data_IF_171833474457
#
_entry.id   IF_171833474457
#
_cell.length_a   1.000
_cell.length_b   1.000
_cell.length_c   1.000
_cell.angle_alpha   90.00
_cell.angle_beta   90.00
_cell.angle_gamma   90.00
#
_symmetry.space_group_name_H-M   'P 1'
#
loop_
_entity.id
_entity.type
_entity.pdbx_description
1 polymer ?
#
# COMPACT_ATOMS: atom_id res chain seq x y z
N UNK A 1 -1.61 -19.99 9.75
CA UNK A 1 -0.07 -19.16 10.25
C UNK A 1 -0.60 -17.54 9.40
N UNK A 2 -1.48 -16.98 10.16
CA UNK A 2 -2.38 -15.39 9.78
C UNK A 2 -2.21 -15.00 11.29
N UNK A 3 -1.56 -14.74 12.19
CA UNK A 3 -1.73 -14.07 13.45
C UNK A 3 -0.66 -13.12 13.95
N UNK A 4 0.35 -12.95 13.21
CA UNK A 4 1.44 -12.41 13.33
C UNK A 4 1.16 -10.41 12.46
N UNK A 5 0.28 -10.44 11.70
CA UNK A 5 0.24 -9.36 10.81
C UNK A 5 -0.63 -8.30 11.42
N UNK A 6 -1.28 -8.14 12.57
CA UNK A 6 -1.84 -6.96 13.32
C UNK A 6 -1.78 -6.58 14.75
N UNK A 7 0.04 -5.76 14.88
CA UNK A 7 0.34 -5.23 15.51
C UNK A 7 0.59 -4.06 14.95
N UNK A 8 -0.43 -2.91 15.25
CA UNK A 8 -0.36 -1.84 14.54
C UNK A 8 0.19 -0.77 15.74
N UNK A 9 0.86 -0.13 15.69
CA UNK A 9 1.24 0.65 16.96
C UNK A 9 1.01 2.17 16.79
N UNK A 10 0.18 2.59 17.67
CA UNK A 10 -0.59 3.75 17.92
C UNK A 10 0.63 5.09 17.86
N UNK A 11 0.77 5.84 16.87
CA UNK A 11 2.21 6.66 17.08
C UNK A 11 0.58 8.35 17.37
N UNK A 12 1.21 8.31 18.92
CA UNK A 12 0.36 9.91 19.35
C UNK A 12 1.55 10.69 19.11
N UNK A 13 1.86 11.87 18.53
CA UNK A 13 2.42 12.90 18.75
C UNK A 13 1.69 13.80 19.12
N UNK A 14 1.75 14.55 20.42
CA UNK A 14 1.03 15.96 20.82
C UNK A 14 -0.38 16.10 20.79
N UNK A 15 -1.36 17.26 21.18
CA UNK A 15 -2.13 17.33 21.42
C UNK A 15 -2.96 17.98 20.05
N UNK A 16 -2.20 17.70 18.86
CA UNK A 16 -2.95 18.16 17.58
C UNK A 16 -2.81 17.16 16.63
N UNK A 17 -1.65 15.87 16.87
CA UNK A 17 -0.95 15.15 16.38
C UNK A 17 -2.66 13.90 15.85
N UNK A 18 -2.49 14.06 14.45
CA UNK A 18 -2.99 13.08 13.63
C UNK A 18 -2.84 11.73 14.65
N UNK A 19 -4.08 11.26 14.59
CA UNK A 19 -4.29 9.85 15.45
C UNK A 19 -4.03 8.93 14.64
N UNK A 20 -2.79 8.75 14.22
CA UNK A 20 -2.41 7.63 13.00
C UNK A 20 -2.62 5.87 13.87
N UNK A 21 -3.52 5.32 12.82
CA UNK A 21 -3.23 4.07 12.96
C UNK A 21 -2.59 3.24 11.89
N UNK A 22 -1.35 2.76 12.32
CA UNK A 22 -0.86 2.34 11.22
C UNK A 22 -0.57 0.77 11.33
N UNK A 23 -1.21 0.35 9.91
CA UNK A 23 -0.93 -1.15 10.04
C UNK A 23 -0.07 -1.41 8.84
N UNK A 24 0.95 -2.61 9.38
CA UNK A 24 1.48 -2.68 7.83
C UNK A 24 1.78 -4.29 7.41
N UNK A 25 2.50 -4.82 6.39
CA UNK A 25 2.53 -6.04 6.07
C UNK A 25 3.43 -5.88 5.08
N UNK A 26 4.29 -7.65 5.31
CA UNK A 26 5.25 -7.43 4.47
C UNK A 26 5.20 -8.79 3.00
N UNK A 27 5.73 -8.46 2.12
CA UNK A 27 5.08 -10.03 1.23
C UNK A 27 6.89 -9.86 0.60
N UNK A 28 6.78 -10.93 0.69
CA UNK A 28 8.47 -11.43 0.07
C UNK A 28 8.10 -12.57 -0.92
N UNK A 29 8.18 -12.43 -1.74
CA UNK A 29 8.76 -13.41 -3.13
C UNK A 29 9.33 -13.83 -3.40
N UNK A 30 10.18 -14.96 -3.66
CA UNK A 30 11.29 -14.65 -4.10
C UNK A 30 11.44 -16.11 -5.60
N UNK A 31 12.04 -15.82 -6.41
CA UNK A 31 12.38 -16.63 -7.95
C UNK A 31 11.14 -17.41 -8.54
N UNK A 32 10.45 -15.49 -8.46
CA UNK A 32 9.07 -15.19 -9.25
C UNK A 32 9.60 -14.84 -10.78
N UNK A 33 8.49 -14.97 -11.84
CA UNK A 33 8.34 -14.08 -12.93
C UNK A 33 7.64 -12.93 -12.73
N UNK A 34 7.58 -11.63 -12.87
CA UNK A 34 7.03 -10.52 -12.99
C UNK A 34 7.40 -9.61 -14.30
N UNK A 35 5.95 -8.54 -14.33
CA UNK A 35 6.61 -7.18 -15.05
C UNK A 35 6.15 -6.27 -14.35
N UNK A 36 6.85 -5.46 -13.93
CA UNK A 36 7.27 -4.06 -12.77
C UNK A 36 6.34 -3.33 -13.44
N UNK A 37 5.95 -3.03 -14.50
CA UNK A 37 5.02 -2.06 -15.26
C UNK A 37 3.66 -2.81 -15.18
N UNK A 38 3.21 -3.90 -15.25
CA UNK A 38 1.84 -4.72 -15.56
C UNK A 38 1.83 -4.85 -13.74
N UNK A 39 2.61 -5.29 -12.57
CA UNK A 39 2.18 -4.71 -11.46
C UNK A 39 1.90 -3.54 -10.88
N UNK A 40 2.50 -2.24 -11.26
CA UNK A 40 1.86 -0.56 -11.00
C UNK A 40 0.60 -0.34 -11.92
N UNK A 41 0.44 -1.22 -12.98
CA UNK A 41 -0.95 -0.78 -13.26
C UNK A 41 -1.92 -1.59 -12.55
N UNK A 42 -1.83 -2.60 -12.37
CA UNK A 42 -2.84 -3.20 -11.68
C UNK A 42 -3.18 -3.15 -9.99
N UNK A 43 -2.03 -2.26 -9.56
CA UNK A 43 -2.01 -1.80 -8.44
C UNK A 43 -3.00 -0.35 -8.54
N UNK A 44 -2.66 0.54 -9.75
CA UNK A 44 -3.49 2.00 -10.18
C UNK A 44 -5.02 1.36 -10.53
N UNK A 45 -5.14 0.16 -11.07
CA UNK A 45 -6.55 -0.37 -11.72
C UNK A 45 -7.65 -0.92 -10.17
N UNK A 46 -6.49 -1.77 -9.42
CA UNK A 46 -7.05 -2.11 -8.12
C UNK A 46 -7.56 -1.18 -6.99
N UNK A 47 -6.68 0.06 -6.56
CA UNK A 47 -6.74 0.88 -5.92
C UNK A 47 -8.21 1.72 -6.59
N UNK A 48 -8.25 2.28 -7.75
CA UNK A 48 -9.37 2.99 -8.17
C UNK A 48 -10.65 1.82 -8.18
N UNK A 49 -10.99 0.72 -8.51
CA UNK A 49 -12.16 -0.17 -8.26
C UNK A 49 -12.30 -0.30 -6.77
N UNK A 50 -11.48 0.07 -5.64
CA UNK A 50 -11.83 0.05 -4.35
C UNK A 50 -12.15 1.48 -3.62
N UNK A 51 -12.29 2.24 -4.68
CA UNK A 51 -12.57 3.82 -4.67
C UNK A 51 -11.25 4.89 -4.01
N UNK A 52 -10.37 4.41 -4.27
CA UNK A 52 -8.76 5.10 -4.14
C UNK A 52 -8.74 6.23 -4.86
N UNK A 53 -8.12 6.91 -4.78
CA UNK A 53 -7.96 8.25 -5.14
C UNK A 53 -6.23 8.63 -5.43
N UNK A 54 -5.85 9.52 -5.97
CA UNK A 54 -4.51 10.41 -5.41
C UNK A 54 -3.34 9.22 -6.12
N UNK A 55 -3.80 8.18 -6.65
CA UNK A 55 -2.59 7.72 -7.26
C UNK A 55 -1.19 7.88 -7.74
N UNK A 56 -0.56 8.13 -6.90
CA UNK A 56 1.32 8.37 -7.11
C UNK A 56 2.29 7.39 -6.89
N UNK A 57 2.77 7.22 -7.89
CA UNK A 57 4.27 6.69 -8.17
C UNK A 57 5.65 7.79 -7.47
N UNK A 58 5.72 8.02 -6.08
CA UNK A 58 6.83 8.98 -5.46
C UNK A 58 8.20 9.15 -6.19
N UNK A 59 8.08 7.84 -5.56
CA UNK A 59 9.78 7.18 -5.91
C UNK A 59 9.92 5.84 -7.07
N UNK A 60 10.87 6.07 -8.12
CA UNK A 60 11.17 4.68 -8.69
C UNK A 60 12.52 4.73 -8.95
N UNK A 61 13.15 4.03 -8.80
CA UNK A 61 15.01 4.06 -8.66
C UNK A 61 15.42 2.56 -9.76
N UNK A 62 16.22 2.60 -10.78
CA UNK A 62 16.35 1.15 -11.08
C UNK A 62 17.98 0.83 -11.05
N UNK A 63 18.53 0.49 -10.78
CA UNK A 63 20.06 0.20 -10.93
C UNK A 63 20.40 -1.11 -11.66
N UNK A 64 21.22 -0.90 -12.37
CA UNK A 64 21.86 -2.25 -12.78
C UNK A 64 23.25 -2.18 -12.61
N UNK A 65 23.36 -3.68 -12.30
CA UNK A 65 25.08 -3.90 -11.12
C UNK A 65 25.75 -4.25 -12.05
N UNK A 66 27.06 -4.27 -11.56
CA UNK A 66 28.45 -5.00 -12.23
C UNK A 66 27.88 -6.20 -12.96
N UNK A 67 27.23 -7.16 -12.09
CA UNK A 67 26.91 -8.67 -12.21
C UNK A 67 25.89 -8.41 -13.27
N UNK A 68 25.31 -7.26 -13.63
CA UNK A 68 24.02 -7.58 -14.92
C UNK A 68 22.79 -7.67 -14.31
N UNK A 69 22.93 -7.88 -12.90
CA UNK A 69 21.58 -7.43 -12.32
C UNK A 69 20.65 -6.54 -12.46
N UNK A 70 19.40 -6.18 -12.32
CA UNK A 70 18.52 -5.57 -12.37
C UNK A 70 17.97 -4.76 -10.75
N UNK A 71 17.94 -3.99 -10.45
CA UNK A 71 17.59 -3.61 -8.70
C UNK A 71 16.32 -2.51 -9.05
N UNK A 72 15.32 -2.41 -8.28
CA UNK A 72 14.70 -1.83 -8.75
C UNK A 72 14.11 -1.66 -6.77
N UNK A 73 13.35 -0.09 -6.73
CA UNK A 73 12.79 0.15 -5.56
C UNK A 73 11.97 1.79 -5.63
N UNK A 74 11.19 1.67 -5.32
CA UNK A 74 9.95 2.47 -5.19
C UNK A 74 8.94 2.36 -4.14
N UNK A 75 8.31 3.61 -4.50
CA UNK A 75 6.96 3.62 -3.55
C UNK A 75 5.92 4.29 -3.98
N UNK A 76 4.86 3.83 -3.68
CA UNK A 76 2.94 3.85 -4.46
C UNK A 76 2.16 4.51 -3.25
N UNK A 77 2.00 5.57 -3.63
CA UNK A 77 0.72 6.22 -2.11
C UNK A 77 -0.47 5.94 -3.30
N UNK A 78 -1.43 6.14 -2.34
CA UNK A 78 -3.05 6.05 -2.74
C UNK A 78 -3.87 6.51 -1.33
N UNK A 79 -5.00 7.00 -1.44
CA UNK A 79 -5.75 7.80 -0.83
C UNK A 79 -6.93 7.94 -0.85
N UNK A 80 -7.79 7.65 0.26
CA UNK A 80 -9.44 7.62 0.12
C UNK A 80 -9.95 8.66 1.57
N UNK A 81 -10.66 9.45 0.69
CA UNK A 81 -11.57 10.30 1.78
C UNK A 81 -12.44 9.13 2.49
N UNK A 82 -13.09 8.82 3.47
CA UNK A 82 -13.67 8.51 4.44
C UNK A 82 -14.93 8.84 4.35
N UNK A 83 -14.96 10.21 4.90
CA UNK A 83 -16.22 11.13 5.47
C UNK A 83 -15.08 12.48 5.68
N UNK A 84 -16.38 13.43 5.74
CA UNK A 84 -15.40 14.89 5.62
C UNK A 84 -14.22 15.11 6.96
N UNK A 85 -14.00 14.15 7.85
CA UNK A 85 -12.99 14.27 9.15
C UNK A 85 -12.21 12.95 8.75
N UNK A 86 -12.47 11.90 8.49
CA UNK A 86 -11.31 10.77 7.89
C UNK A 86 -11.01 10.36 6.75
N UNK A 87 -9.44 10.31 6.34
CA UNK A 87 -9.00 10.22 4.91
C UNK A 87 -7.92 8.99 5.76
N UNK A 88 -8.11 8.07 5.02
CA UNK A 88 -7.24 6.50 4.63
C UNK A 88 -6.41 6.83 3.46
N UNK A 89 -4.65 6.10 3.93
CA UNK A 89 -4.12 6.66 2.94
C UNK A 89 -3.14 5.32 2.94
N UNK A 90 -3.04 4.72 1.76
CA UNK A 90 -1.56 3.61 1.87
C UNK A 90 -0.32 3.86 1.04
N UNK A 91 0.35 3.34 1.21
CA UNK A 91 1.68 3.71 0.94
C UNK A 91 2.61 2.03 0.92
N UNK A 92 2.65 2.05 -0.47
CA UNK A 92 3.50 0.47 -0.81
C UNK A 92 4.78 0.79 -0.98
N UNK A 93 5.98 0.28 -0.17
CA UNK A 93 7.26 0.37 -1.01
C UNK A 93 7.12 -1.00 -1.42
N UNK A 94 8.37 -1.10 -2.57
CA UNK A 94 8.39 -2.43 -3.21
C UNK A 94 9.83 -2.25 -3.65
N UNK A 95 10.79 -3.27 -3.51
CA UNK A 95 12.37 -3.50 -3.65
C UNK A 95 12.35 -4.80 -4.16
N UNK A 96 12.68 -4.71 -5.84
CA UNK A 96 13.75 -5.95 -6.40
C UNK A 96 14.97 -5.99 -6.42
N UNK A 97 15.36 -7.66 -6.39
CA UNK A 97 16.55 -7.28 -5.88
C UNK A 97 17.32 -8.89 -6.67
N UNK A 98 18.12 -8.31 -7.29
CA UNK A 98 18.82 -9.43 -8.36
C UNK A 98 18.16 -10.13 -9.34
N UNK A 99 17.34 -9.29 -10.10
CA UNK A 99 16.46 -9.49 -11.14
C UNK A 99 17.03 -9.80 -12.50
N UNK A 100 16.63 -10.89 -13.28
CA UNK A 100 17.40 -10.98 -14.15
C UNK A 100 16.55 -10.87 -15.62
N UNK A 101 16.01 -10.66 -16.71
CA UNK A 101 15.24 -10.51 -17.97
C UNK A 101 15.78 -11.89 -18.51
N UNK A 102 14.80 -12.32 -18.98
CA UNK A 102 14.07 -13.91 -18.67
C UNK A 102 13.23 -13.58 -20.44
N UNK A 103 13.12 -14.54 -21.09
CA UNK A 103 12.39 -14.76 -22.33
C UNK A 103 11.02 -15.86 -21.68
N UNK A 104 10.32 -15.74 -22.20
CA UNK A 104 9.49 -16.57 -21.69
C UNK A 104 8.50 -16.79 -22.67
N UNK A 105 7.86 -18.44 -22.79
CA UNK A 105 6.64 -18.36 -23.95
C UNK A 105 5.20 -18.46 -22.88
N UNK A 106 3.91 -17.59 -23.50
CA UNK A 106 3.15 -17.59 -23.00
C UNK A 106 2.26 -18.74 -23.44
N UNK A 107 0.70 -19.09 -22.91
CA UNK A 107 -0.46 -19.77 -23.10
C UNK A 107 -0.49 -19.41 -24.76
N UNK A 108 -0.43 -19.70 -26.36
CA UNK A 108 -0.87 -19.63 -27.16
C UNK A 108 1.04 -19.19 -27.95
N UNK A 109 2.16 -20.08 -27.85
CA UNK A 109 2.89 -18.87 -28.03
C UNK A 109 3.87 -17.88 -28.30
N UNK A 110 3.23 -17.14 -27.32
CA UNK A 110 3.72 -15.69 -27.70
C UNK A 110 4.77 -15.58 -26.52
N UNK A 111 5.79 -14.77 -27.41
CA UNK A 111 7.01 -14.85 -27.04
C UNK A 111 6.94 -13.66 -26.24
N UNK A 112 7.34 -13.43 -24.44
CA UNK A 112 7.42 -12.09 -23.81
C UNK A 112 8.71 -12.21 -22.57
N UNK A 113 9.39 -10.59 -22.56
CA UNK A 113 10.65 -10.48 -21.92
C UNK A 113 10.03 -10.27 -20.80
N UNK A 114 10.30 -11.46 -19.60
CA UNK A 114 9.93 -10.89 -17.94
C UNK A 114 10.79 -10.80 -17.07
N UNK A 115 10.87 -10.15 -15.88
CA UNK A 115 11.75 -10.13 -14.98
C UNK A 115 11.71 -11.51 -14.06
N UNK A 116 13.13 -11.91 -13.77
CA UNK A 116 12.86 -13.40 -13.17
C UNK A 116 13.74 -12.79 -11.72
N UNK A 117 13.07 -12.74 -10.30
CA UNK A 117 14.22 -12.37 -9.36
C UNK A 117 13.04 -12.72 -7.63
N UNK A 118 13.39 -11.71 -6.68
CA UNK A 118 13.07 -11.41 -5.66
C UNK A 118 12.27 -10.28 -5.66
N UNK A 119 11.14 -10.45 -5.39
CA UNK A 119 10.45 -9.30 -4.81
C UNK A 119 9.50 -8.97 -3.66
N UNK A 120 10.06 -7.90 -2.81
CA UNK A 120 9.36 -7.41 -1.51
C UNK A 120 8.58 -5.98 -1.73
N UNK A 121 7.18 -6.13 -0.74
CA UNK A 121 6.43 -5.30 -0.55
C UNK A 121 6.45 -5.23 0.82
N UNK A 122 6.40 -3.92 0.95
CA UNK A 122 6.05 -3.49 2.40
C UNK A 122 4.70 -2.50 2.24
N UNK A 123 3.63 -2.65 2.87
CA UNK A 123 2.46 -2.20 2.84
C UNK A 123 2.22 -1.59 4.42
N UNK A 124 2.11 -0.01 4.16
CA UNK A 124 1.84 1.21 5.25
C UNK A 124 0.53 1.60 5.06
N UNK A 125 -0.61 1.20 6.51
CA UNK A 125 -1.89 2.01 6.25
C UNK A 125 -1.93 3.02 7.28
N UNK A 126 -2.65 4.25 7.00
CA UNK A 126 -2.71 5.19 7.50
C UNK A 126 -3.79 5.58 8.04
N UNK A 127 -4.40 6.61 9.18
CA UNK A 127 -5.55 6.92 8.90
C UNK A 127 -5.51 8.41 9.46
N UNK A 128 -5.38 9.39 8.65
CA UNK A 128 -5.36 11.19 8.83
C UNK A 128 -6.75 11.40 9.43
N UNK A 129 -6.97 11.79 11.11
CA UNK A 129 -8.32 12.50 10.98
C UNK A 129 -7.98 14.39 11.18
N UNK A 130 -9.27 14.63 10.79
CA UNK A 130 -9.05 16.35 10.24
C UNK A 130 -8.24 16.38 9.27
N UNK A 131 -8.24 15.68 8.28
CA UNK A 131 -7.23 15.83 7.16
C UNK A 131 -7.37 16.94 6.38
N UNK A 132 -8.48 17.66 6.09
CA UNK A 132 -9.00 19.11 5.81
C UNK A 132 -8.66 19.79 6.94
N UNK A 133 -7.84 19.91 8.41
CA UNK A 133 -7.76 20.52 8.98
C UNK A 133 -8.84 21.56 9.57
N UNK A 134 -10.02 21.19 9.72
CA UNK A 134 -11.22 21.93 10.11
C UNK A 134 -10.70 22.54 11.61
N UNK A 135 -10.43 21.47 12.46
CA UNK A 135 -10.14 21.63 13.87
C UNK A 135 -8.53 22.36 13.83
N UNK A 136 -8.13 22.08 13.10
CA UNK A 136 -6.24 23.05 13.02
C UNK A 136 -5.66 23.87 13.84
N UNK A 137 -5.23 24.01 14.31
CA UNK A 137 -4.71 25.29 15.79
C UNK A 137 -5.68 25.63 16.26
N UNK A 138 -6.90 24.89 17.03
CA UNK A 138 -7.77 25.03 18.10
C UNK A 138 -7.59 25.11 18.63
N UNK A 139 -7.10 26.25 19.68
CA UNK A 139 -6.34 26.47 21.10
C UNK A 139 -8.03 26.90 21.59
N UNK A 140 -8.01 26.66 23.21
CA UNK A 140 -9.10 26.92 24.03
C UNK A 140 -10.41 26.28 23.56
N UNK A 141 -11.50 26.80 23.32
CA UNK A 141 -12.73 26.86 23.36
C UNK A 141 -12.92 25.52 22.36
N UNK A 142 -12.40 26.15 20.61
CA UNK A 142 -12.36 24.90 20.09
C UNK A 142 -11.33 23.91 19.59
N UNK A 143 -10.35 23.80 20.56
CA UNK A 143 -9.83 22.43 21.03
C UNK A 143 -10.88 21.54 22.05
N UNK A 144 -11.36 21.95 22.90
CA UNK A 144 -12.41 21.25 23.56
C UNK A 144 -13.88 20.73 22.85
N UNK A 145 -14.36 21.82 21.60
CA UNK A 145 -15.43 21.59 21.01
C UNK A 145 -14.93 19.85 20.30
N UNK A 146 -13.61 20.02 20.04
CA UNK A 146 -13.09 19.06 19.14
C UNK A 146 -12.90 17.84 19.91
N UNK A 147 -12.42 18.09 21.28
CA UNK A 147 -12.20 16.71 21.93
C UNK A 147 -14.01 16.11 22.17
N UNK A 148 -14.92 17.10 22.85
CA UNK A 148 -15.94 16.22 22.52
C UNK A 148 -16.73 15.66 21.56
N UNK A 149 -16.06 16.39 19.90
CA UNK A 149 -16.90 15.69 18.77
C UNK A 149 -16.14 14.52 18.79
N UNK A 150 -14.95 13.96 18.69
CA UNK A 150 -14.03 12.89 18.92
C UNK A 150 -14.63 12.07 19.73
N UNK A 151 -14.64 12.37 20.76
CA UNK A 151 -14.56 11.15 21.50
C UNK A 151 -16.30 10.97 22.15
N UNK A 152 -17.25 11.82 21.85
CA UNK A 152 -18.45 11.27 21.92
C UNK A 152 -19.12 11.00 20.94
N UNK A 153 -18.74 11.18 19.92
CA UNK A 153 -19.83 11.86 18.62
C UNK A 153 -19.08 11.10 17.78
N UNK A 154 -17.98 11.09 17.11
CA UNK A 154 -16.93 10.22 16.38
C UNK A 154 -16.39 9.07 16.54
N UNK A 155 -16.06 9.05 17.98
CA UNK A 155 -15.26 7.60 18.24
C UNK A 155 -16.00 6.28 17.78
N UNK A 156 -17.30 6.20 17.58
CA UNK A 156 -17.71 4.77 16.74
C UNK A 156 -17.23 4.76 15.82
N UNK A 157 -17.49 5.51 14.82
CA UNK A 157 -17.61 6.05 13.47
C UNK A 157 -15.79 5.58 12.99
N UNK A 158 -15.16 5.91 13.73
CA UNK A 158 -13.58 6.23 13.88
C UNK A 158 -13.58 4.55 14.20
N UNK A 159 -13.62 4.10 14.67
CA UNK A 159 -13.63 2.25 15.31
C UNK A 159 -14.00 1.69 14.09
N UNK A 160 -14.95 1.79 13.93
CA UNK A 160 -15.34 0.73 12.74
C UNK A 160 -15.06 0.94 11.43
N UNK A 161 -14.06 2.24 10.51
CA UNK A 161 -13.39 2.12 9.98
C UNK A 161 -12.00 1.84 9.95
N UNK A 162 -11.50 1.87 11.25
CA UNK A 162 -10.59 1.14 11.47
C UNK A 162 -10.25 -0.41 11.58
N UNK A 163 -11.62 -0.97 11.98
CA UNK A 163 -11.72 -2.64 11.57
C UNK A 163 -11.72 -2.61 10.22
N UNK A 164 -12.24 -2.00 9.36
CA UNK A 164 -12.26 -1.98 7.66
C UNK A 164 -11.19 -1.64 7.50
N UNK A 165 -9.95 -0.89 7.78
CA UNK A 165 -8.91 -0.99 7.44
C UNK A 165 -8.06 -2.07 7.10
N UNK A 166 -8.45 -3.68 8.45
CA UNK A 166 -7.62 -4.34 7.98
C UNK A 166 -8.42 -5.06 7.00
N UNK A 167 -9.14 -5.01 6.77
CA UNK A 167 -9.99 -5.83 5.18
C UNK A 167 -9.17 -5.17 4.23
N UNK A 168 -9.16 -3.85 4.19
CA UNK A 168 -8.56 -2.91 3.07
C UNK A 168 -6.87 -3.06 2.63
N UNK A 169 -6.53 -3.47 3.37
CA UNK A 169 -5.36 -3.79 3.57
C UNK A 169 -5.06 -5.17 3.13
N UNK A 170 -5.85 -6.07 3.81
CA UNK A 170 -6.00 -7.45 2.91
C UNK A 170 -6.22 -7.35 2.04
N UNK A 171 -7.17 -6.59 1.13
CA UNK A 171 -7.37 -6.79 -0.46
C UNK A 171 -6.40 -6.07 -1.26
N UNK A 172 -5.80 -5.31 -0.88
CA UNK A 172 -4.21 -4.95 -1.51
C UNK A 172 -3.32 -5.92 -1.47
N UNK A 173 -2.99 -6.38 -0.27
CA UNK A 173 -2.36 -7.31 -0.39
C UNK A 173 -2.71 -9.05 -1.40
N UNK A 174 -3.46 -9.18 -1.09
CA UNK A 174 -4.47 -10.55 -2.03
C UNK A 174 -4.27 -9.80 -3.46
N UNK A 175 -4.27 -8.97 -4.02
CA UNK A 175 -4.16 -8.44 -5.03
C UNK A 175 -2.59 -7.88 -5.93
N UNK A 176 -1.58 -7.86 -4.70
CA UNK A 176 -0.52 -7.91 -5.12
C UNK A 176 -0.06 -9.57 -5.34
N UNK A 177 -0.49 -10.43 -4.61
CA UNK A 177 -0.23 -12.04 -4.52
C UNK A 177 -0.59 -12.41 -6.08
N UNK A 178 -1.99 -12.05 -6.41
CA UNK A 178 -2.81 -12.47 -7.57
C UNK A 178 -1.85 -12.02 -8.95
N UNK A 179 -1.19 -10.77 -8.96
CA UNK A 179 -0.73 -10.27 -9.98
C UNK A 179 0.56 -11.61 -10.08
N UNK A 180 1.42 -11.51 -9.11
CA UNK A 180 2.53 -12.21 -9.35
C UNK A 180 2.31 -13.62 -9.51
N UNK A 181 1.07 -14.42 -8.81
CA UNK A 181 0.75 -15.12 -9.46
C UNK A 181 -0.09 -16.03 -11.19
N UNK A 182 -0.41 -14.74 -10.99
CA UNK A 182 -0.71 -14.35 -13.26
C UNK A 182 -0.14 -14.91 -13.72
N UNK A 183 1.76 -14.91 -13.38
CA UNK A 183 2.84 -14.61 -14.27
C UNK A 183 3.42 -16.33 -14.08
N UNK A 184 2.70 -17.36 -13.08
CA UNK A 184 2.86 -18.40 -13.16
C UNK A 184 2.42 -19.44 -14.44
N UNK A 185 1.40 -18.98 -15.51
CA UNK A 185 1.42 -19.26 -16.28
C UNK A 185 2.51 -19.62 -17.39
N UNK A 186 3.34 -18.29 -17.25
CA UNK A 186 4.68 -18.35 -18.42
C UNK A 186 5.67 -19.43 -17.87
N UNK A 187 6.11 -20.12 -18.89
CA UNK A 187 7.06 -21.21 -19.13
C UNK A 187 8.54 -20.69 -19.60
N UNK A 188 9.91 -21.11 -18.84
CA UNK A 188 11.17 -20.62 -19.44
C UNK A 188 11.16 -20.69 -20.62
N UNK A 189 11.78 -20.54 -21.17
CA UNK A 189 12.40 -21.08 -22.94
C UNK A 189 13.45 -21.40 -22.56
#
# INVERSE_FOLDING_TARGET
MAKDILRGKLVSKGPHATKGVGKGGKVIVTNVLFDIDDIIKEVKFGSGRNAYIGFKLNKFEEEIRKDGKYYYSGNITFERNMDFYLRQRFSIDFAIKGAEKVQVEGPNGVIRNLMKGKIIFTLFTNMDLDYDNVFKNSKGIRGFIHHIFFEYIYFKTYESHKFNLGTNTGKIHELLINQIDSFKIYKES
#
